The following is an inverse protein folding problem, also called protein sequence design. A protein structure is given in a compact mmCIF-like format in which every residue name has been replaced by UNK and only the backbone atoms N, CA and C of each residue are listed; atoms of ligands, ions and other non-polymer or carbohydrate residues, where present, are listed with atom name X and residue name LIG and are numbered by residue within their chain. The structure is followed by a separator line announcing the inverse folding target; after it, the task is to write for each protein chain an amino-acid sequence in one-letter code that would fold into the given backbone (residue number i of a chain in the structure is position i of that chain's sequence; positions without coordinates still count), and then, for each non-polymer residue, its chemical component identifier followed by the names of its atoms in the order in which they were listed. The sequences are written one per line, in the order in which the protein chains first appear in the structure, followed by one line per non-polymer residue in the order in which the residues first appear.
data_IF_153361678505
#
_entry.id   IF_153361678505
#
_cell.length_a   1.000
_cell.length_b   1.000
_cell.length_c   1.000
_cell.angle_alpha   90.00
_cell.angle_beta   90.00
_cell.angle_gamma   90.00
#
_symmetry.space_group_name_H-M   'P 1'
#
loop_
_entity.id
_entity.type
_entity.pdbx_description
1 polymer ?
#
# COMPACT_ATOMS: atom_id res chain seq x y z
N UNK A 1 -33.07 8.00 2.90
CA UNK A 1 -32.38 6.74 1.74
C UNK A 1 -30.52 7.40 1.38
N UNK A 2 -29.78 6.78 2.25
CA UNK A 2 -28.61 7.72 1.82
C UNK A 2 -28.47 5.84 1.19
N UNK A 3 -27.68 5.95 -0.17
CA UNK A 3 -27.20 5.10 -0.74
C UNK A 3 -25.58 5.15 -0.53
N UNK A 4 -25.47 3.30 0.87
CA UNK A 4 -24.42 3.09 1.11
C UNK A 4 -23.74 2.73 -0.21
N UNK A 5 -22.43 2.79 -0.38
CA UNK A 5 -21.57 2.50 -1.83
C UNK A 5 -21.82 1.15 -2.06
N UNK A 6 -21.95 1.34 -3.54
CA UNK A 6 -22.22 -0.14 -4.25
C UNK A 6 -20.56 -1.00 -4.43
N UNK A 7 -19.56 0.00 -4.32
CA UNK A 7 -18.08 -0.04 -3.93
C UNK A 7 -17.72 -1.10 -3.30
N UNK A 8 -18.28 -1.15 -1.46
CA UNK A 8 -18.02 -2.32 -0.58
C UNK A 8 -18.22 -3.66 -0.80
N UNK A 9 -19.76 -3.57 -1.90
CA UNK A 9 -20.46 -5.40 -2.05
C UNK A 9 -19.57 -5.75 -3.27
N UNK A 10 -19.07 -5.13 -4.07
CA UNK A 10 -18.10 -5.72 -4.79
C UNK A 10 -16.88 -5.99 -4.56
N UNK A 11 -16.39 -5.39 -3.94
CA UNK A 11 -15.14 -6.21 -3.44
C UNK A 11 -15.03 -7.32 -2.45
N UNK A 12 -16.35 -7.74 -1.85
CA UNK A 12 -16.96 -8.95 -1.48
C UNK A 12 -17.47 -9.96 -2.21
N UNK A 13 -17.89 -9.29 -3.49
CA UNK A 13 -18.17 -10.42 -4.99
C UNK A 13 -16.81 -11.06 -5.18
N UNK A 14 -15.89 -10.05 -5.25
CA UNK A 14 -14.99 -10.56 -5.70
C UNK A 14 -13.91 -11.79 -5.18
N UNK A 15 -13.98 -11.03 -3.64
CA UNK A 15 -13.10 -12.29 -2.59
C UNK A 15 -14.01 -13.64 -2.64
N UNK A 16 -15.14 -13.87 -2.85
CA UNK A 16 -15.94 -14.64 -2.95
C UNK A 16 -16.28 -15.91 -4.17
N UNK A 17 -16.10 -14.94 -5.18
CA UNK A 17 -15.91 -15.89 -6.64
C UNK A 17 -14.63 -16.20 -7.20
N UNK A 18 -13.17 -16.26 -6.19
CA UNK A 18 -12.25 -16.51 -5.91
C UNK A 18 -12.31 -18.35 -5.68
N UNK A 19 -13.30 -18.28 -4.62
CA UNK A 19 -13.71 -19.85 -4.21
C UNK A 19 -13.98 -20.68 -5.18
N UNK A 20 -14.62 -20.20 -6.51
CA UNK A 20 -14.69 -21.36 -7.90
C UNK A 20 -14.15 -20.88 -8.55
N UNK A 21 -13.17 -20.26 -9.05
CA UNK A 21 -12.27 -20.48 -10.31
C UNK A 21 -11.71 -21.69 -10.20
N UNK A 22 -11.60 -22.34 -11.19
CA UNK A 22 -11.06 -23.65 -11.48
C UNK A 22 -9.87 -23.91 -11.19
N UNK A 23 -9.35 -24.86 -10.29
CA UNK A 23 -8.35 -25.87 -9.97
C UNK A 23 -7.47 -26.28 -11.20
N UNK A 24 -6.92 -25.62 -11.82
CA UNK A 24 -6.59 -26.33 -12.92
C UNK A 24 -4.79 -26.00 -12.10
N UNK A 25 -3.93 -26.49 -11.89
CA UNK A 25 -3.33 -27.15 -11.15
C UNK A 25 -2.03 -25.94 -11.62
N UNK A 26 -1.53 -24.96 -11.15
CA UNK A 26 -0.71 -24.12 -11.71
C UNK A 26 0.74 -24.74 -11.95
N UNK A 27 0.96 -24.96 -13.39
CA UNK A 27 2.58 -25.67 -13.38
C UNK A 27 3.30 -24.68 -12.87
N UNK A 28 4.25 -25.07 -12.13
CA UNK A 28 5.41 -24.69 -11.39
C UNK A 28 6.47 -24.26 -12.54
N UNK A 29 7.21 -23.97 -12.84
CA UNK A 29 8.28 -23.51 -14.03
C UNK A 29 9.54 -22.84 -13.12
N UNK A 30 10.40 -23.42 -13.22
CA UNK A 30 11.94 -23.22 -12.27
C UNK A 30 12.93 -22.63 -13.12
N UNK A 31 13.61 -21.72 -12.94
CA UNK A 31 14.58 -21.09 -13.48
C UNK A 31 15.88 -21.25 -12.38
N UNK A 32 16.88 -21.67 -12.82
CA UNK A 32 17.54 -22.24 -14.17
C UNK A 32 17.27 -23.47 -14.48
N UNK A 33 16.40 -24.70 -13.19
CA UNK A 33 15.91 -26.02 -14.07
C UNK A 33 15.28 -26.56 -15.01
N UNK A 34 14.16 -26.05 -15.55
CA UNK A 34 13.55 -26.03 -16.15
C UNK A 34 13.50 -25.19 -17.75
N UNK A 35 14.01 -24.21 -17.39
CA UNK A 35 14.84 -22.86 -19.35
C UNK A 35 16.09 -22.50 -17.93
N UNK A 36 17.14 -22.47 -18.74
CA UNK A 36 18.53 -21.55 -18.38
C UNK A 36 18.27 -20.10 -18.00
N UNK A 37 17.01 -19.57 -19.18
CA UNK A 37 16.76 -18.00 -19.05
C UNK A 37 15.55 -18.07 -18.68
N UNK A 38 14.41 -16.43 -18.24
CA UNK A 38 13.49 -16.45 -17.87
C UNK A 38 12.96 -15.83 -18.93
N UNK A 39 13.35 -15.88 -19.80
CA UNK A 39 12.21 -15.28 -21.14
C UNK A 39 12.19 -16.53 -21.93
N UNK A 40 13.08 -17.83 -21.81
CA UNK A 40 12.69 -18.79 -22.43
C UNK A 40 11.38 -19.36 -21.63
N UNK A 41 11.41 -19.24 -19.81
CA UNK A 41 10.12 -19.81 -18.99
C UNK A 41 9.00 -19.17 -19.38
N UNK A 42 8.97 -17.38 -19.54
CA UNK A 42 7.47 -16.87 -19.86
C UNK A 42 7.64 -17.17 -21.33
N UNK A 43 8.04 -17.44 -22.41
CA UNK A 43 7.83 -18.41 -23.33
C UNK A 43 6.78 -19.57 -23.75
N UNK A 44 7.52 -20.52 -22.92
CA UNK A 44 7.12 -21.50 -22.67
C UNK A 44 5.63 -21.66 -21.77
N UNK A 45 5.69 -20.84 -20.72
CA UNK A 45 4.46 -20.84 -20.02
C UNK A 45 2.83 -20.48 -20.70
N UNK A 46 2.25 -20.94 -19.87
CA UNK A 46 0.76 -21.24 -20.07
C UNK A 46 0.15 -19.89 -19.46
N UNK A 47 -0.76 -19.38 -19.63
CA UNK A 47 -1.42 -18.07 -18.72
C UNK A 47 -1.87 -18.78 -17.30
N UNK A 48 -1.56 -17.68 -16.79
CA UNK A 48 -1.40 -18.06 -15.09
C UNK A 48 -0.58 -19.04 -14.26
N UNK A 49 0.49 -19.52 -15.19
CA UNK A 49 1.13 -20.59 -14.58
C UNK A 49 2.35 -19.31 -13.70
N UNK A 50 3.25 -20.06 -12.98
CA UNK A 50 4.35 -19.45 -11.75
C UNK A 50 5.45 -19.64 -12.40
N UNK A 51 6.29 -18.62 -12.77
CA UNK A 51 8.01 -18.60 -13.01
C UNK A 51 8.92 -18.40 -11.80
N UNK A 52 8.97 -19.40 -10.84
CA UNK A 52 9.90 -19.15 -9.91
C UNK A 52 11.77 -19.44 -10.18
N UNK A 53 12.12 -17.90 -9.77
CA UNK A 53 13.49 -17.73 -10.29
C UNK A 53 14.58 -18.30 -9.18
N UNK A 54 15.25 -18.78 -8.77
CA UNK A 54 16.27 -18.96 -7.91
C UNK A 54 16.99 -17.91 -8.21
N UNK A 55 18.20 -17.67 -7.47
CA UNK A 55 19.29 -17.01 -7.17
C UNK A 55 20.28 -16.59 -8.37
N UNK A 56 20.90 -15.93 -8.44
CA UNK A 56 21.24 -15.51 -9.61
C UNK A 56 21.17 -14.41 -10.94
N UNK A 57 22.12 -14.03 -11.49
CA UNK A 57 22.10 -12.75 -11.95
C UNK A 57 21.38 -13.13 -13.66
N UNK A 58 20.85 -12.68 -13.94
CA UNK A 58 20.02 -12.53 -15.16
C UNK A 58 20.07 -11.59 -16.50
N UNK A 59 21.12 -11.92 -17.15
CA UNK A 59 21.37 -10.33 -18.29
C UNK A 59 20.43 -10.82 -19.06
N UNK A 60 18.94 -10.30 -18.81
CA UNK A 60 18.09 -10.46 -20.02
C UNK A 60 17.15 -8.95 -19.67
N UNK A 61 16.39 -9.28 -21.03
CA UNK A 61 15.24 -8.20 -21.23
C UNK A 61 13.73 -8.85 -21.51
N UNK A 62 12.72 -8.85 -20.41
CA UNK A 62 11.61 -9.59 -20.39
C UNK A 62 10.52 -8.84 -21.16
N UNK A 63 9.88 -9.60 -21.60
CA UNK A 63 8.81 -9.30 -22.24
C UNK A 63 7.61 -10.29 -21.72
N UNK A 64 7.03 -9.86 -21.01
CA UNK A 64 5.51 -10.72 -20.57
C UNK A 64 4.69 -9.84 -20.90
N UNK A 65 4.26 -10.79 -22.20
CA UNK A 65 2.75 -11.06 -23.04
C UNK A 65 1.07 -11.38 -22.85
N UNK A 66 1.51 -12.49 -21.19
CA UNK A 66 0.75 -13.73 -21.37
C UNK A 66 0.46 -13.31 -19.34
N UNK A 67 -0.45 -13.54 -18.61
CA UNK A 67 -1.07 -13.28 -17.09
C UNK A 67 0.36 -14.55 -16.99
N UNK A 68 0.99 -14.40 -15.76
CA UNK A 68 2.07 -14.74 -14.92
C UNK A 68 2.03 -14.31 -13.47
N UNK A 69 2.76 -15.56 -12.82
CA UNK A 69 3.46 -14.96 -11.65
C UNK A 69 5.07 -15.41 -12.18
N UNK A 70 5.84 -14.02 -11.88
CA UNK A 70 7.11 -14.42 -11.79
C UNK A 70 7.63 -13.92 -10.56
N UNK A 71 8.11 -15.01 -10.26
CA UNK A 71 8.78 -14.84 -9.00
C UNK A 71 10.18 -14.95 -8.14
N UNK A 72 11.01 -13.86 -7.95
CA UNK A 72 11.90 -14.27 -7.35
C UNK A 72 11.84 -15.32 -5.84
N UNK A 73 13.00 -16.16 -5.26
CA UNK A 73 13.12 -16.71 -4.18
C UNK A 73 12.86 -15.98 -3.38
N UNK A 74 11.93 -15.80 -2.31
CA UNK A 74 11.93 -14.69 -0.83
C UNK A 74 13.57 -15.17 0.22
N UNK A 75 14.32 -14.28 0.07
CA UNK A 75 15.71 -14.12 0.69
C UNK A 75 16.57 -14.68 -0.29
N UNK A 76 16.52 -14.61 -0.92
CA UNK A 76 17.72 -15.05 -2.47
C UNK A 76 17.79 -13.60 -3.08
N UNK A 77 19.30 -13.66 -3.87
CA UNK A 77 19.24 -12.52 -4.74
C UNK A 77 19.08 -12.24 -5.87
N UNK A 78 18.24 -12.33 -6.64
CA UNK A 78 17.59 -12.47 -7.84
C UNK A 78 17.28 -11.58 -8.51
N UNK A 79 18.97 -11.40 -9.51
CA UNK A 79 18.79 -9.96 -10.23
C UNK A 79 18.84 -9.87 -12.03
N UNK A 80 17.68 -9.39 -12.15
CA UNK A 80 18.06 -9.13 -13.31
C UNK A 80 18.39 -7.69 -14.13
N UNK A 81 19.35 -7.73 -15.10
CA UNK A 81 20.12 -6.94 -15.16
C UNK A 81 20.38 -6.11 -16.67
N UNK A 82 20.28 -5.46 -16.99
CA UNK A 82 21.03 -5.04 -18.60
C UNK A 82 21.82 -4.21 -18.71
N UNK A 83 22.60 -4.38 -19.53
CA UNK A 83 23.50 -3.59 -19.87
C UNK A 83 23.06 -2.79 -21.45
N UNK A 84 21.88 -2.52 -22.11
CA UNK A 84 21.31 -2.35 -23.17
C UNK A 84 20.55 -0.84 -22.72
N UNK A 85 20.05 0.21 -23.62
CA UNK A 85 19.49 1.19 -23.44
C UNK A 85 18.01 0.92 -23.65
N UNK A 86 17.12 -0.02 -22.95
CA UNK A 86 15.80 -0.62 -23.23
C UNK A 86 15.22 -0.31 -21.45
N UNK A 87 13.89 -0.64 -21.75
CA UNK A 87 13.40 -1.53 -20.18
C UNK A 87 14.06 -2.42 -20.08
N UNK A 88 13.74 -2.70 -18.78
CA UNK A 88 14.64 -4.33 -18.48
C UNK A 88 13.31 -5.48 -18.40
N UNK A 89 11.93 -4.81 -17.54
CA UNK A 89 10.88 -5.78 -17.17
C UNK A 89 9.63 -5.10 -18.64
N UNK A 90 9.00 -5.64 -19.52
CA UNK A 90 7.89 -4.74 -20.14
C UNK A 90 6.77 -5.62 -19.87
N UNK A 91 6.01 -5.07 -19.12
CA UNK A 91 4.69 -5.89 -19.07
C UNK A 91 3.77 -5.40 -20.08
N UNK A 92 3.30 -5.94 -20.76
CA UNK A 92 1.88 -6.24 -21.88
C UNK A 92 0.86 -6.68 -21.58
N UNK A 93 0.88 -7.91 -21.05
CA UNK A 93 -0.25 -8.49 -20.52
C UNK A 93 -0.98 -8.32 -19.20
N UNK A 94 -1.95 -8.23 -18.75
CA UNK A 94 -3.00 -7.86 -17.39
C UNK A 94 -2.82 -9.17 -17.02
N UNK A 95 -3.09 -8.90 -15.43
CA UNK A 95 -2.64 -10.00 -14.25
C UNK A 95 -0.94 -10.33 -14.66
N UNK A 96 -0.41 -9.81 -14.04
CA UNK A 96 0.81 -9.95 -14.05
C UNK A 96 1.61 -9.55 -12.56
N UNK A 97 2.09 -10.45 -12.26
CA UNK A 97 2.87 -10.61 -10.28
C UNK A 97 4.39 -10.43 -10.94
N UNK A 98 4.72 -9.66 -10.17
CA UNK A 98 6.57 -9.30 -10.35
C UNK A 98 7.16 -9.33 -8.74
N UNK A 99 7.74 -10.16 -8.38
CA UNK A 99 8.11 -9.74 -7.30
C UNK A 99 9.58 -10.70 -6.63
N UNK A 100 9.99 -10.04 -5.44
CA UNK A 100 11.27 -10.43 -5.28
C UNK A 100 11.94 -10.69 -5.97
N UNK A 101 12.67 -9.43 -6.61
CA UNK A 101 13.94 -9.39 -8.10
C UNK A 101 14.64 -8.16 -7.33
N UNK A 102 15.94 -7.99 -7.33
CA UNK A 102 17.04 -6.87 -7.43
C UNK A 102 16.70 -6.71 -9.33
N UNK A 103 15.87 -4.97 -9.72
CA UNK A 103 15.97 -4.92 -10.90
C UNK A 103 16.98 -3.65 -11.14
N UNK A 104 18.47 -3.92 -11.74
CA UNK A 104 19.11 -3.06 -12.11
C UNK A 104 19.68 -2.74 -13.73
N UNK A 105 19.98 -1.49 -13.79
CA UNK A 105 20.77 -1.67 -14.92
C UNK A 105 22.17 -1.32 -14.59
N UNK A 106 23.39 -1.77 -15.68
CA UNK A 106 24.82 -1.80 -15.44
C UNK A 106 25.32 -0.55 -15.70
N UNK A 107 24.66 0.37 -16.96
CA UNK A 107 25.08 1.45 -17.71
C UNK A 107 24.43 2.57 -16.80
N UNK A 108 24.87 3.90 -16.67
CA UNK A 108 24.51 5.42 -16.17
C UNK A 108 23.16 5.58 -17.03
N UNK A 109 22.22 6.64 -17.23
CA UNK A 109 20.70 7.11 -17.52
C UNK A 109 20.95 7.71 -18.67
N UNK A 110 20.70 6.92 -19.86
CA UNK A 110 20.66 7.79 -21.13
C UNK A 110 19.49 7.81 -21.81
N UNK A 111 18.47 7.10 -22.04
CA UNK A 111 17.51 7.05 -22.30
C UNK A 111 16.00 7.00 -21.26
N UNK A 112 15.15 6.82 -21.55
CA UNK A 112 13.73 6.90 -20.81
C UNK A 112 13.09 5.54 -20.59
N UNK A 113 14.30 4.78 -20.11
CA UNK A 113 13.89 3.33 -19.99
C UNK A 113 13.68 3.06 -18.72
N UNK A 114 12.51 2.00 -18.26
CA UNK A 114 12.50 1.94 -17.06
C UNK A 114 12.77 0.33 -16.53
N UNK A 115 12.84 0.47 -14.87
CA UNK A 115 13.38 -1.13 -14.63
C UNK A 115 11.90 -1.80 -15.35
N UNK A 116 10.82 -1.76 -14.80
CA UNK A 116 9.76 -1.86 -15.11
C UNK A 116 8.59 -1.40 -15.74
N UNK A 117 8.12 -1.49 -16.85
CA UNK A 117 6.97 -1.15 -17.57
C UNK A 117 6.00 -1.46 -17.72
N UNK A 118 4.88 -1.07 -17.40
CA UNK A 118 3.52 -1.43 -17.72
C UNK A 118 2.78 -0.86 -18.51
N UNK A 119 2.93 -1.12 -19.69
CA UNK A 119 2.20 -0.99 -21.26
C UNK A 119 1.19 -1.26 -21.57
N UNK A 120 -0.05 -0.39 -21.07
CA UNK A 120 -1.65 -0.22 -20.91
C UNK A 120 -1.74 -2.12 -20.67
N UNK A 121 -1.38 -2.64 -19.17
CA UNK A 121 -1.60 -3.69 -18.65
C UNK A 121 -2.55 -3.09 -16.98
N UNK A 122 -3.38 -4.00 -16.95
CA UNK A 122 -4.48 -4.00 -15.71
C UNK A 122 -4.13 -4.73 -14.86
N UNK A 123 -4.48 -4.74 -13.75
CA UNK A 123 -5.01 -5.79 -12.64
C UNK A 123 -2.76 -6.02 -12.36
N UNK A 124 -2.32 -5.31 -12.57
CA UNK A 124 -0.89 -6.40 -12.07
C UNK A 124 -0.38 -5.79 -10.97
N UNK A 125 0.09 -6.43 -10.68
CA UNK A 125 1.02 -6.46 -9.43
C UNK A 125 2.84 -6.52 -9.27
N UNK A 126 3.40 -5.33 -8.84
CA UNK A 126 4.75 -5.11 -8.60
C UNK A 126 5.01 -5.27 -7.16
N UNK A 127 5.73 -5.63 -6.33
CA UNK A 127 5.72 -6.12 -5.17
C UNK A 127 7.40 -6.62 -4.70
N UNK A 128 7.85 -6.18 -3.21
CA UNK A 128 8.82 -6.86 -2.78
C UNK A 128 10.19 -6.38 -3.49
N UNK A 129 10.23 -5.37 -4.80
CA UNK A 129 11.48 -5.61 -5.42
C UNK A 129 12.23 -4.69 -5.17
N UNK A 130 13.43 -4.54 -5.65
CA UNK A 130 14.18 -3.46 -5.12
C UNK A 130 14.70 -2.99 -6.26
N UNK A 131 14.44 -1.71 -6.97
CA UNK A 131 14.66 -1.02 -8.52
C UNK A 131 15.85 0.12 -8.14
N UNK A 132 16.85 -0.50 -8.53
CA UNK A 132 17.82 0.92 -8.67
C UNK A 132 18.42 1.09 -9.86
N UNK A 133 19.14 2.50 -10.33
CA UNK A 133 19.65 2.71 -11.05
C UNK A 133 19.27 2.81 -12.31
N UNK A 134 17.73 2.92 -12.80
CA UNK A 134 16.83 3.01 -14.08
C UNK A 134 16.74 4.43 -14.45
N UNK A 135 16.55 5.07 -15.38
CA UNK A 135 15.97 6.80 -15.49
C UNK A 135 14.67 6.29 -15.00
N UNK A 136 13.87 5.69 -15.29
CA UNK A 136 12.76 5.44 -14.54
C UNK A 136 12.56 3.94 -13.70
N UNK A 137 12.18 4.03 -12.42
CA UNK A 137 12.15 2.74 -11.71
C UNK A 137 11.31 1.99 -11.90
N UNK A 138 9.95 2.40 -11.51
CA UNK A 138 8.48 1.70 -12.28
C UNK A 138 7.57 2.74 -13.19
N UNK A 139 7.75 2.61 -14.21
CA UNK A 139 6.53 2.87 -15.39
C UNK A 139 5.26 2.39 -15.12
N UNK A 140 4.14 3.17 -15.11
CA UNK A 140 3.02 2.57 -15.62
C UNK A 140 2.76 3.71 -16.63
N UNK A 141 2.71 3.42 -17.73
CA UNK A 141 1.83 3.84 -18.88
C UNK A 141 0.90 3.00 -19.43
N UNK A 142 -0.26 3.85 -19.25
CA UNK A 142 -1.92 3.61 -19.53
C UNK A 142 -2.25 2.27 -18.54
N UNK A 143 -3.20 1.79 -18.35
CA UNK A 143 -3.99 0.98 -17.56
C UNK A 143 -4.33 1.23 -16.18
N UNK A 144 -4.63 0.15 -15.67
CA UNK A 144 -5.75 0.36 -14.27
C UNK A 144 -5.71 -0.37 -13.54
N UNK A 145 -6.27 -0.62 -12.37
CA UNK A 145 -5.82 -1.37 -11.29
C UNK A 145 -4.97 -2.04 -10.55
N UNK A 146 -3.31 -1.34 -11.30
CA UNK A 146 -2.16 -2.05 -10.81
C UNK A 146 -1.87 -1.63 -9.31
N UNK A 147 -0.96 -2.62 -8.77
CA UNK A 147 -0.66 -2.44 -7.25
C UNK A 147 0.94 -2.64 -7.68
N UNK A 148 1.32 -1.10 -7.08
CA UNK A 148 2.91 -1.29 -6.81
C UNK A 148 2.82 -0.93 -5.37
N UNK A 149 3.46 -2.18 -4.75
CA UNK A 149 3.76 -2.04 -3.25
C UNK A 149 4.79 -2.85 -2.72
N UNK A 150 5.52 -2.16 -1.56
CA UNK A 150 6.77 -2.85 -0.78
C UNK A 150 7.53 -3.02 -1.16
N UNK A 151 8.17 -1.63 -2.62
CA UNK A 151 9.36 -1.57 -3.31
C UNK A 151 10.02 -1.38 -2.89
N UNK A 152 11.47 -1.14 -3.22
CA UNK A 152 12.54 -0.18 -2.70
C UNK A 152 13.06 0.29 -3.98
N UNK A 153 13.15 1.85 -4.16
CA UNK A 153 12.59 2.51 -5.55
C UNK A 153 13.92 3.10 -4.95
N UNK A 154 14.94 2.99 -6.07
CA UNK A 154 16.35 3.90 -5.20
C UNK A 154 17.20 4.17 -6.47
N UNK A 155 17.78 5.28 -5.97
CA UNK A 155 18.65 5.58 -7.18
C UNK A 155 18.56 5.92 -8.59
N UNK A 156 17.30 6.03 -9.14
CA UNK A 156 16.90 6.17 -10.58
C UNK A 156 17.06 7.17 -10.77
N UNK A 157 16.60 7.81 -11.81
CA UNK A 157 16.35 9.34 -12.19
C UNK A 157 14.76 9.75 -11.70
N UNK A 158 13.61 8.96 -12.11
CA UNK A 158 12.35 8.62 -11.76
C UNK A 158 12.17 7.95 -10.82
N UNK A 159 11.76 8.01 -9.31
CA UNK A 159 11.30 6.55 -8.95
C UNK A 159 9.92 5.81 -9.80
N UNK A 160 8.88 6.53 -9.38
CA UNK A 160 7.85 5.77 -10.27
C UNK A 160 7.23 7.09 -10.98
N UNK A 161 6.70 6.88 -12.33
CA UNK A 161 5.89 8.01 -13.22
C UNK A 161 4.71 6.78 -13.70
N UNK A 162 3.49 7.65 -13.71
CA UNK A 162 2.55 7.14 -14.14
C UNK A 162 2.09 8.32 -15.17
N UNK A 163 1.99 7.95 -16.29
CA UNK A 163 1.75 8.92 -17.80
C UNK A 163 0.47 7.67 -18.83
N UNK A 164 0.25 8.76 -19.48
CA UNK A 164 -0.93 8.09 -20.31
C UNK A 164 0.06 7.28 -21.56
N UNK A 165 -1.24 6.09 -21.67
CA UNK A 165 -0.22 5.02 -23.09
C UNK A 165 -0.79 5.78 -24.78
N UNK A 166 0.00 6.64 -24.97
CA UNK A 166 -0.50 7.13 -26.62
C UNK A 166 -1.17 8.13 -26.07
N UNK A 167 -2.27 8.41 -27.25
CA UNK A 167 -2.58 10.10 -27.14
C UNK A 167 -4.01 9.48 -26.44
N UNK A 168 -4.39 8.43 -26.06
CA UNK A 168 -6.19 8.67 -25.12
C UNK A 168 -6.44 7.87 -24.03
N UNK A 169 -5.26 6.76 -23.87
CA UNK A 169 -5.21 5.97 -22.29
C UNK A 169 -5.08 6.47 -20.71
N UNK A 170 -5.62 7.35 -20.28
CA UNK A 170 -5.36 7.64 -19.24
C UNK A 170 -4.55 6.27 -18.01
N UNK A 171 -3.72 6.50 -17.28
CA UNK A 171 -3.67 5.83 -16.34
C UNK A 171 -4.06 5.92 -15.23
N UNK A 172 -5.56 5.18 -14.44
CA UNK A 172 -6.09 5.13 -13.40
C UNK A 172 -6.73 4.02 -12.63
N UNK A 173 -7.04 4.58 -11.34
CA UNK A 173 -7.30 3.83 -10.29
C UNK A 173 -6.43 2.57 -9.96
N UNK A 174 -5.19 3.56 -10.10
CA UNK A 174 -3.70 2.88 -9.38
C UNK A 174 -3.74 3.07 -8.26
N UNK A 175 -2.72 1.84 -7.72
CA UNK A 175 -2.28 1.74 -6.23
C UNK A 175 -0.87 2.19 -6.38
N UNK A 176 -0.61 2.81 -5.56
CA UNK A 176 0.85 3.33 -4.78
C UNK A 176 0.96 3.01 -3.41
N UNK A 177 1.61 1.90 -2.98
CA UNK A 177 1.53 1.59 -1.79
C UNK A 177 2.56 1.14 -0.93
N UNK A 178 2.91 1.61 0.63
CA UNK A 178 3.90 1.14 1.53
C UNK A 178 5.34 0.70 0.28
N UNK A 179 5.44 2.07 -0.47
CA UNK A 179 7.00 1.77 -0.98
C UNK A 179 8.10 2.82 -0.54
N UNK A 180 9.05 2.16 -0.55
CA UNK A 180 10.10 3.28 0.06
C UNK A 180 11.12 3.63 -1.16
N UNK A 181 10.43 5.36 -1.79
CA UNK A 181 10.85 6.05 -2.85
C UNK A 181 12.18 6.83 -2.52
N UNK A 182 13.43 6.54 -2.43
CA UNK A 182 14.22 7.52 -1.99
C UNK A 182 15.64 7.66 -2.94
N UNK A 183 16.37 8.80 -2.87
CA UNK A 183 17.83 9.18 -3.73
C UNK A 183 17.38 9.41 -5.14
N UNK A 184 16.09 9.39 -5.18
CA UNK A 184 15.98 9.79 -6.80
C UNK A 184 16.78 11.00 -7.46
N UNK A 185 17.49 11.18 -8.21
CA UNK A 185 18.24 12.09 -9.52
C UNK A 185 17.20 12.97 -9.76
N UNK A 186 15.80 12.90 -9.95
CA UNK A 186 14.69 14.17 -9.99
C UNK A 186 13.39 13.54 -9.12
N UNK A 187 12.58 13.29 -9.98
CA UNK A 187 11.08 12.83 -8.76
C UNK A 187 10.57 11.88 -8.00
N UNK A 188 10.32 11.45 -6.91
CA UNK A 188 10.25 10.59 -6.60
C UNK A 188 8.89 9.45 -6.90
N UNK A 189 7.84 10.51 -7.16
CA UNK A 189 7.04 10.15 -7.99
C UNK A 189 6.25 11.09 -8.70
N UNK A 190 5.93 11.00 -10.27
CA UNK A 190 5.72 11.86 -10.96
C UNK A 190 4.27 11.03 -11.69
N UNK A 191 3.29 11.91 -11.68
CA UNK A 191 1.69 11.62 -12.23
C UNK A 191 1.57 12.52 -13.49
N UNK A 192 1.67 12.05 -14.48
CA UNK A 192 1.38 12.95 -15.83
C UNK A 192 0.53 12.06 -17.02
N UNK A 193 -0.71 12.64 -17.21
CA UNK A 193 -1.82 11.70 -17.69
C UNK A 193 -2.51 10.80 -16.78
N UNK A 194 -2.93 10.83 -15.41
CA UNK A 194 -2.98 10.08 -14.84
C UNK A 194 -3.94 10.34 -13.38
N UNK A 195 -5.52 9.71 -13.45
CA UNK A 195 -5.98 10.08 -12.56
C UNK A 195 -6.88 8.94 -11.68
N UNK A 196 -7.62 9.57 -10.20
CA UNK A 196 -8.05 8.98 -9.89
C UNK A 196 -7.23 7.62 -8.71
N UNK A 197 -5.68 7.92 -9.00
CA UNK A 197 -5.00 6.88 -8.53
C UNK A 197 -4.69 7.40 -6.52
N UNK A 198 -4.08 6.19 -6.09
CA UNK A 198 -4.15 5.93 -4.26
C UNK A 198 -2.47 6.21 -4.04
N UNK A 199 -2.11 7.07 -3.57
CA UNK A 199 -0.61 6.99 -3.37
C UNK A 199 -0.89 7.30 -1.70
N UNK A 200 -1.05 6.01 -0.93
CA UNK A 200 -0.60 5.93 0.47
C UNK A 200 0.47 5.08 1.08
N UNK A 201 0.95 5.27 2.14
CA UNK A 201 2.04 4.83 2.78
C UNK A 201 3.19 4.55 2.75
N UNK A 202 3.50 5.54 1.50
CA UNK A 202 4.56 5.50 0.83
C UNK A 202 5.82 5.87 1.38
N UNK A 203 6.81 5.70 2.04
CA UNK A 203 8.12 6.92 2.49
C UNK A 203 8.88 7.76 1.41
N UNK A 204 8.70 8.69 1.02
CA UNK A 204 9.12 9.51 -0.09
C UNK A 204 9.85 10.23 0.27
N UNK A 205 11.39 10.06 0.39
CA UNK A 205 12.72 10.99 1.02
C UNK A 205 14.01 11.73 -0.16
N UNK A 206 14.53 12.15 0.05
CA UNK A 206 15.73 12.75 -0.25
C UNK A 206 15.41 12.48 -2.46
N UNK A 207 14.75 12.74 -2.75
CA UNK A 207 14.58 12.67 -4.05
C UNK A 207 14.91 14.63 -4.15
N UNK A 208 15.71 14.51 -5.60
CA UNK A 208 16.29 15.54 -5.67
C UNK A 208 15.55 16.50 -6.18
N UNK A 209 14.29 16.74 -6.88
CA UNK A 209 12.95 17.97 -7.16
C UNK A 209 12.02 16.98 -6.47
N UNK A 210 10.97 17.07 -6.92
CA UNK A 210 9.65 16.76 -5.44
C UNK A 210 9.41 15.59 -5.48
N UNK A 211 9.18 15.28 -4.18
CA UNK A 211 8.76 14.06 -3.65
C UNK A 211 7.78 13.53 -4.73
N UNK A 212 6.77 14.14 -5.06
CA UNK A 212 5.40 14.31 -5.69
C UNK A 212 5.24 15.53 -6.55
N UNK A 213 5.39 14.70 -7.68
CA UNK A 213 5.17 16.22 -8.99
C UNK A 213 3.57 15.36 -9.42
N UNK A 214 2.84 16.71 -10.13
CA UNK A 214 1.60 16.41 -11.16
C UNK A 214 1.24 17.59 -11.55
N UNK A 215 1.60 17.60 -13.00
CA UNK A 215 2.32 18.55 -13.39
C UNK A 215 0.91 19.33 -13.79
N UNK A 216 0.75 20.43 -13.46
CA UNK A 216 -0.63 21.37 -14.49
C UNK A 216 -0.65 21.58 -15.98
N UNK A 217 0.22 21.09 -16.77
CA UNK A 217 -0.19 20.98 -18.12
C UNK A 217 -0.76 20.04 -18.65
N UNK A 218 -1.22 18.73 -17.60
CA UNK A 218 -1.80 17.99 -17.83
C UNK A 218 -3.47 17.53 -16.95
N UNK A 219 -4.40 17.07 -17.58
CA UNK A 219 -5.79 16.79 -16.41
C UNK A 219 -5.29 15.86 -15.81
N UNK A 220 -4.28 15.64 -15.24
CA UNK A 220 -4.46 15.03 -14.27
C UNK A 220 -5.37 15.32 -12.66
N UNK A 221 -6.27 14.44 -12.46
CA UNK A 221 -7.22 14.97 -11.39
C UNK A 221 -7.85 13.77 -10.64
N UNK A 222 -8.53 14.10 -9.27
CA UNK A 222 -9.12 12.92 -8.50
C UNK A 222 -7.74 11.97 -7.76
N UNK A 223 -6.96 12.61 -7.87
CA UNK A 223 -6.18 11.40 -7.04
C UNK A 223 -6.26 11.88 -5.52
N UNK A 224 -5.75 10.63 -4.82
CA UNK A 224 -5.96 10.62 -3.26
C UNK A 224 -4.49 10.19 -2.81
N UNK A 225 -3.90 11.42 -2.42
CA UNK A 225 -2.75 11.35 -1.04
C UNK A 225 -2.68 11.36 -0.15
N UNK A 226 -2.73 10.51 0.86
CA UNK A 226 -2.45 10.60 2.36
C UNK A 226 -2.09 9.26 3.18
N UNK A 227 -0.95 9.54 3.96
CA UNK A 227 -0.59 8.47 4.86
C UNK A 227 0.90 8.36 4.46
N UNK A 228 1.52 9.21 3.54
CA UNK A 228 2.84 9.34 3.06
C UNK A 228 3.46 10.03 3.71
N UNK A 229 4.64 10.29 3.65
CA UNK A 229 6.32 10.43 4.47
C UNK A 229 7.16 11.40 3.82
N UNK A 230 6.62 12.39 3.26
CA UNK A 230 7.42 13.22 2.55
C UNK A 230 8.42 14.04 3.14
N UNK A 231 9.84 13.10 3.08
CA UNK A 231 11.32 13.58 4.11
C UNK A 231 12.71 14.49 3.23
N UNK A 232 12.59 15.61 3.33
CA UNK A 232 13.75 16.17 2.94
C UNK A 232 13.64 16.20 1.34
N UNK A 233 12.51 15.93 0.95
CA UNK A 233 12.58 16.20 -1.07
C UNK A 233 13.13 17.95 -0.65
N UNK A 234 12.94 18.05 -2.28
CA UNK A 234 13.54 19.55 -2.90
C UNK A 234 14.66 19.40 -2.83
N UNK A 235 14.95 20.20 -3.90
CA UNK A 235 16.78 20.44 -4.55
C UNK A 235 17.42 21.39 -3.88
N UNK A 236 18.47 21.61 -3.04
CA UNK A 236 19.45 21.63 -1.79
C UNK A 236 19.49 23.38 -2.15
N UNK A 237 18.42 23.88 -3.00
CA UNK A 237 18.45 25.49 -3.65
C UNK A 237 17.60 25.85 -2.70
N UNK A 238 16.45 25.27 -2.67
CA UNK A 238 14.84 25.46 -2.33
C UNK A 238 14.01 26.37 -3.90
N UNK A 239 14.37 25.33 -4.71
CA UNK A 239 13.43 26.04 -5.62
C UNK A 239 12.47 25.64 -5.55
N UNK A 240 12.75 24.39 -5.28
CA UNK A 240 11.44 23.01 -5.59
C UNK A 240 10.68 23.03 -4.17
N UNK A 241 9.28 22.62 -4.36
CA UNK A 241 8.53 22.14 -3.06
C UNK A 241 8.37 20.29 -2.91
N UNK A 242 8.61 20.15 -1.33
CA UNK A 242 8.14 18.74 -1.39
C UNK A 242 7.38 17.77 -2.32
N UNK A 243 6.56 18.78 -2.42
CA UNK A 243 5.19 17.86 -3.15
C UNK A 243 4.77 19.38 -4.17
N UNK A 244 4.32 19.07 -5.37
CA UNK A 244 3.57 20.30 -6.31
C UNK A 244 2.28 19.32 -7.08
N UNK A 245 1.33 19.96 -7.71
CA UNK A 245 0.22 19.67 -8.03
C UNK A 245 -1.39 20.61 -8.54
N UNK A 246 -1.43 20.74 -9.62
CA UNK A 246 -2.95 21.02 -9.75
C UNK A 246 -3.87 21.37 -8.94
N UNK A 247 -5.11 22.06 -8.78
CA UNK A 247 -6.47 21.63 -8.27
C UNK A 247 -6.95 19.92 -8.83
N UNK A 248 -7.86 20.17 -7.60
CA UNK A 248 -9.07 18.57 -7.89
C UNK A 248 -8.08 17.23 -7.75
N UNK A 249 -7.05 17.70 -6.76
CA UNK A 249 -6.35 16.37 -6.44
C UNK A 249 -6.43 16.11 -4.74
N UNK A 250 -6.19 15.33 -3.77
CA UNK A 250 -6.87 15.50 -2.48
C UNK A 250 -5.43 14.56 -1.29
N UNK A 251 -5.19 15.81 -0.76
CA UNK A 251 -4.00 15.23 0.32
C UNK A 251 -4.78 14.86 1.57
N UNK A 252 -5.56 14.47 1.14
CA UNK A 252 -6.29 13.49 2.92
C UNK A 252 -7.17 12.71 2.34
N UNK A 253 -7.16 11.80 3.24
CA UNK A 253 -8.76 10.47 3.12
C UNK A 253 -9.08 10.27 4.64
N UNK A 254 -10.58 10.25 4.65
CA UNK A 254 -11.19 10.31 6.10
C UNK A 254 -10.23 10.88 7.48
N UNK A 255 -10.14 12.37 7.25
CA UNK A 255 -9.56 13.01 8.03
C UNK A 255 -8.10 12.98 8.71
N UNK A 256 -7.60 12.15 7.62
CA UNK A 256 -6.26 11.81 7.71
C UNK A 256 -5.44 12.59 6.70
N UNK A 257 -3.92 12.93 6.83
CA UNK A 257 -3.31 13.86 5.61
C UNK A 257 -2.06 12.95 5.63
N UNK A 258 -0.96 13.66 5.64
CA UNK A 258 0.59 12.87 5.02
C UNK A 258 1.54 13.36 6.12
N UNK A 259 2.16 13.37 6.35
CA UNK A 259 3.93 13.42 7.19
C UNK A 259 4.62 14.22 6.42
N UNK A 260 4.78 15.69 6.91
CA UNK A 260 5.89 16.02 5.72
C UNK A 260 7.08 17.29 7.28
N UNK A 261 8.15 16.46 7.06
CA UNK A 261 9.02 16.79 7.63
C UNK A 261 10.04 18.20 8.07
N UNK A 262 9.53 19.30 7.05
CA UNK A 262 9.74 20.44 6.95
C UNK A 262 8.07 21.46 7.88
N UNK A 263 7.26 20.15 8.44
CA UNK A 263 6.17 21.04 8.84
C UNK A 263 5.86 21.07 10.23
N UNK A 264 5.85 22.22 10.75
CA UNK A 264 5.74 22.40 12.67
C UNK A 264 4.52 22.55 12.54
N UNK A 265 3.32 21.92 12.80
CA UNK A 265 2.09 22.26 13.09
C UNK A 265 2.03 21.94 14.95
N UNK A 266 0.35 21.83 15.64
CA UNK A 266 0.06 21.64 16.79
C UNK A 266 -1.03 20.91 16.63
N UNK A 267 -0.82 19.90 17.75
CA UNK A 267 -1.84 19.03 18.08
C UNK A 267 -2.22 19.32 19.63
N UNK A 268 -3.44 19.74 19.61
CA UNK A 268 -3.91 20.41 21.29
C UNK A 268 -4.97 19.49 21.81
N UNK A 269 -5.18 18.30 20.51
CA UNK A 269 -6.27 17.44 20.98
C UNK A 269 -5.91 15.70 21.40
N UNK A 270 -4.47 15.80 20.86
CA UNK A 270 -3.23 14.60 21.25
C UNK A 270 -4.10 13.56 20.45
N UNK A 271 -4.69 13.86 18.92
CA UNK A 271 -5.15 12.24 18.25
C UNK A 271 -3.94 12.23 17.02
N UNK A 272 -2.82 12.95 17.25
CA UNK A 272 -1.35 13.16 16.36
C UNK A 272 -1.46 13.42 14.83
N UNK A 273 -2.60 14.34 14.74
CA UNK A 273 -3.08 15.49 13.29
C UNK A 273 -3.30 16.64 14.15
N UNK A 274 -2.48 17.73 12.63
CA UNK A 274 -2.32 18.64 13.47
C UNK A 274 -3.60 19.80 13.12
N UNK A 275 -4.10 20.08 14.26
CA UNK A 275 -5.05 21.53 14.25
C UNK A 275 -5.21 22.75 13.20
N UNK A 276 -3.74 22.31 12.60
CA UNK A 276 -3.50 23.66 11.29
C UNK A 276 -3.10 22.75 10.02
N UNK A 277 -3.63 23.43 9.22
CA UNK A 277 -3.24 22.76 7.46
C UNK A 277 -1.95 23.20 7.13
N UNK A 278 -1.28 22.44 6.01
CA UNK A 278 -0.44 22.41 5.93
C UNK A 278 -0.43 23.04 4.11
N UNK A 279 0.46 23.72 3.35
CA UNK A 279 0.91 24.04 2.23
C UNK A 279 1.88 24.15 1.44
N UNK A 280 2.53 23.03 1.13
CA UNK A 280 4.11 22.71 0.42
C UNK A 280 4.00 23.59 -0.86
N UNK A 281 3.08 23.63 -1.64
CA UNK A 281 2.87 24.34 -3.12
C UNK A 281 1.41 25.09 -2.93
N UNK A 282 1.27 25.50 -4.40
CA UNK A 282 0.57 26.82 -4.22
C UNK A 282 -1.24 25.64 -4.43
N UNK A 283 -1.28 24.88 -4.53
CA UNK A 283 -2.84 24.05 -4.58
C UNK A 283 -2.43 22.62 -4.19
N UNK A 284 -1.77 22.91 -3.54
CA UNK A 284 -1.50 21.82 -2.20
C UNK A 284 -1.58 21.73 -1.31
N UNK A 285 -2.59 21.67 -0.91
CA UNK A 285 -3.63 21.96 1.00
C UNK A 285 -3.62 20.70 1.49
N UNK A 286 -2.71 20.07 2.72
CA UNK A 286 -3.06 19.15 3.15
C UNK A 286 -3.71 19.56 4.57
N UNK A 287 -5.48 19.45 4.74
CA UNK A 287 -6.12 20.01 5.82
C UNK A 287 -5.44 19.30 6.63
N UNK A 288 -5.40 17.74 7.40
CA UNK A 288 -5.16 16.99 8.03
C UNK A 288 -3.22 16.32 8.48
N UNK A 289 -2.30 17.50 8.54
CA UNK A 289 -1.44 17.30 8.28
C UNK A 289 -0.74 16.04 9.56
N UNK A 290 -0.17 14.98 9.24
CA UNK A 290 0.08 14.23 10.59
C UNK A 290 1.22 14.69 11.25
N UNK A 291 1.41 14.77 12.60
CA UNK A 291 2.52 14.94 13.26
C UNK A 291 3.86 14.36 13.78
N UNK A 292 3.85 12.87 13.11
CA UNK A 292 4.54 12.05 12.89
C UNK A 292 4.38 11.13 11.97
N UNK A 293 5.69 10.66 11.55
CA UNK A 293 5.91 9.99 10.16
C UNK A 293 4.65 8.06 10.40
N UNK A 294 4.01 8.03 9.72
CA UNK A 294 2.98 7.01 9.28
C UNK A 294 4.00 6.17 8.85
N UNK A 295 3.52 4.73 9.37
CA UNK A 295 4.01 3.60 9.71
C UNK A 295 2.48 2.38 9.36
N UNK A 296 2.97 1.60 8.74
CA UNK A 296 1.96 0.20 8.52
C UNK A 296 2.29 -1.07 8.45
N UNK A 297 1.47 -2.02 9.53
CA UNK A 297 2.21 -3.42 9.37
C UNK A 297 0.95 -4.34 9.63
N UNK A 298 0.74 -5.26 8.46
CA UNK A 298 0.20 -6.23 8.02
C UNK A 298 -0.11 -7.29 9.61
N UNK A 299 -1.17 -7.45 9.87
CA UNK A 299 -1.65 -8.28 11.13
C UNK A 299 -3.05 -8.98 10.31
N UNK A 300 -2.86 -10.26 10.32
CA UNK A 300 -3.87 -11.37 9.88
C UNK A 300 -4.81 -10.90 8.70
N UNK A 301 -3.99 -9.82 7.98
CA UNK A 301 -5.08 -9.29 6.43
C UNK A 301 -5.40 -8.15 7.16
N UNK A 302 -4.75 -7.28 7.84
CA UNK A 302 -5.69 -6.27 8.65
C UNK A 302 -4.27 -5.44 8.81
N UNK A 303 -4.32 -4.10 8.70
CA UNK A 303 -3.30 -3.32 8.81
C UNK A 303 -3.13 -2.31 9.95
N UNK A 304 -2.37 -2.50 11.42
CA UNK A 304 -1.75 -1.32 12.18
C UNK A 304 -1.16 -0.51 11.64
N UNK A 305 -2.02 0.93 11.81
CA UNK A 305 -0.82 2.08 11.60
C UNK A 305 -0.37 2.64 13.01
N UNK A 306 0.48 2.89 12.81
CA UNK A 306 1.41 4.39 13.60
C UNK A 306 1.53 5.36 13.35
N UNK A 307 1.49 6.40 13.90
CA UNK A 307 1.62 7.69 13.73
C UNK A 307 2.78 8.21 14.68
N UNK A 308 3.83 8.27 14.83
CA UNK A 308 4.96 8.90 15.75
C UNK A 308 6.38 9.70 15.07
N UNK A 309 6.64 10.48 15.93
CA UNK A 309 7.64 11.00 16.05
C UNK A 309 8.99 10.17 16.06
N UNK A 310 8.40 9.00 16.73
CA UNK A 310 9.76 7.91 17.50
C UNK A 310 9.87 7.16 16.12
N UNK A 311 11.10 6.52 16.44
CA UNK A 311 11.78 5.30 14.95
C UNK A 311 11.55 3.66 15.87
N UNK A 312 10.24 3.17 15.03
CA UNK A 312 10.11 2.17 15.35
C UNK A 312 11.45 1.01 14.55
N UNK A 313 11.76 0.47 15.50
CA UNK A 313 13.17 -0.89 14.88
C UNK A 313 12.40 -2.05 15.02
N UNK A 314 11.33 -2.49 15.98
CA UNK A 314 11.11 -3.69 15.61
C UNK A 314 9.54 -4.18 15.88
N UNK A 315 8.85 -4.52 14.90
CA UNK A 315 7.70 -5.32 14.91
C UNK A 315 7.66 -6.58 14.96
N UNK A 316 6.71 -7.10 16.06
CA UNK A 316 6.26 -8.82 15.89
C UNK A 316 5.00 -8.55 16.22
N UNK A 317 4.14 -9.93 15.47
CA UNK A 317 3.00 -10.54 16.22
C UNK A 317 2.68 -11.71 16.57
N UNK A 318 1.93 -11.97 17.88
CA UNK A 318 1.98 -13.28 17.94
C UNK A 318 0.26 -13.81 18.22
N UNK A 319 -0.07 -14.72 18.14
CA UNK A 319 -1.50 -15.24 18.45
C UNK A 319 -1.73 -16.04 19.03
N UNK A 320 -2.09 -16.56 20.25
CA UNK A 320 -2.26 -17.80 21.34
C UNK A 320 -3.68 -18.69 20.66
N UNK A 321 -3.31 -20.04 20.34
CA UNK A 321 -4.10 -21.01 19.67
C UNK A 321 -5.14 -21.78 20.81
N UNK A 322 -5.47 -20.61 21.72
CA UNK A 322 -6.25 -21.20 22.81
C UNK A 322 -7.58 -21.25 22.71
N UNK A 323 -8.51 -21.15 23.20
CA UNK A 323 -10.08 -20.63 23.33
C UNK A 323 -10.23 -19.59 23.49
N UNK A 324 -9.58 -18.25 23.57
CA UNK A 324 -9.12 -16.81 23.47
C UNK A 324 -8.95 -16.16 22.67
N UNK A 325 -7.92 -17.07 21.77
CA UNK A 325 -7.51 -16.36 20.78
C UNK A 325 -6.55 -14.90 20.94
N UNK A 326 -5.89 -14.83 22.37
CA UNK A 326 -5.34 -13.72 22.35
C UNK A 326 -4.38 -13.16 21.40
N UNK A 327 -3.92 -12.23 20.92
CA UNK A 327 -3.62 -11.23 19.84
C UNK A 327 -1.92 -10.60 20.90
N UNK A 328 -1.37 -10.70 20.97
CA UNK A 328 -0.10 -9.65 21.67
C UNK A 328 1.07 -9.04 20.37
N UNK A 329 0.69 -7.33 20.22
CA UNK A 329 1.67 -7.04 19.43
C UNK A 329 2.75 -6.76 20.26
N UNK A 330 3.66 -6.44 19.51
CA UNK A 330 5.27 -6.06 20.24
C UNK A 330 5.98 -5.64 19.36
N UNK A 331 6.23 -4.02 20.22
CA UNK A 331 6.82 -2.85 19.26
C UNK A 331 8.24 -2.48 20.15
N UNK A 332 9.28 -2.45 19.59
CA UNK A 332 10.47 -1.67 19.54
C UNK A 332 10.49 0.15 19.47
N UNK A 333 10.03 0.70 20.14
CA UNK A 333 10.22 2.10 19.86
C UNK A 333 11.44 2.61 20.68
N UNK A 334 12.13 3.82 20.16
CA UNK A 334 13.05 4.57 20.47
C UNK A 334 13.19 6.03 20.21
N UNK A 335 13.68 6.98 20.70
CA UNK A 335 13.73 8.19 20.46
C UNK A 335 14.23 9.03 21.60
N UNK A 336 15.79 9.74 20.95
CA UNK A 336 16.74 10.82 21.91
C UNK A 336 16.06 11.80 22.23
N UNK A 337 14.67 12.23 22.31
CA UNK A 337 13.94 13.15 22.74
C UNK A 337 12.26 12.26 23.19
N UNK A 338 11.63 13.60 24.08
CA UNK A 338 10.11 13.15 23.93
C UNK A 338 8.84 12.65 22.48
N UNK A 339 8.89 11.97 22.95
CA UNK A 339 8.09 10.78 21.84
C UNK A 339 6.47 11.00 22.08
N UNK A 340 5.70 10.80 21.02
CA UNK A 340 4.31 10.28 20.93
C UNK A 340 4.22 9.28 20.15
N UNK A 341 3.39 8.54 20.31
CA UNK A 341 2.94 7.36 19.06
C UNK A 341 1.61 7.62 19.42
N UNK A 342 0.79 7.47 18.07
CA UNK A 342 -0.59 6.89 17.75
C UNK A 342 -1.07 5.55 17.18
N UNK A 343 -1.25 4.77 17.94
CA UNK A 343 -1.10 3.23 17.90
C UNK A 343 -2.83 2.89 16.82
N UNK A 344 -3.10 2.80 15.64
CA UNK A 344 -4.43 2.47 15.69
C UNK A 344 -4.75 0.90 15.08
N UNK A 345 -5.63 0.46 15.89
CA UNK A 345 -5.92 -0.90 16.17
C UNK A 345 -7.64 -1.09 15.01
N UNK A 346 -7.03 -2.45 14.14
CA UNK A 346 -8.28 -2.53 13.63
C UNK A 346 -9.35 -3.03 14.14
N UNK A 347 -10.65 -2.61 14.40
CA UNK A 347 -11.98 -3.01 15.16
C UNK A 347 -12.52 -4.75 14.97
N UNK A 348 -11.81 -5.58 14.01
CA UNK A 348 -12.03 -6.91 13.89
C UNK A 348 -11.36 -7.23 15.13
N UNK A 349 -10.27 -6.82 15.94
CA UNK A 349 -9.41 -7.37 17.20
C UNK A 349 -10.47 -7.21 18.34
N UNK A 350 -11.52 -7.83 18.28
CA UNK A 350 -12.97 -7.68 19.35
C UNK A 350 -12.56 -7.14 20.86
N UNK A 351 -11.58 -7.09 21.01
CA UNK A 351 -10.85 -5.92 22.41
C UNK A 351 -9.87 -5.93 22.42
N UNK A 352 -9.37 -4.88 22.52
CA UNK A 352 -8.58 -4.11 22.83
C UNK A 352 -8.80 -4.62 24.85
N UNK A 353 -7.24 -4.90 25.16
CA UNK A 353 -7.46 -5.63 27.10
C UNK A 353 -6.67 -4.31 27.31
N UNK A 354 -5.24 -3.85 27.54
CA UNK A 354 -4.12 -3.34 28.15
C UNK A 354 -3.48 -3.01 26.96
N UNK A 355 -2.49 -2.28 27.62
CA UNK A 355 -1.08 -1.55 26.84
C UNK A 355 -0.13 -2.14 28.20
N UNK A 356 1.16 -2.69 27.78
CA UNK A 356 2.03 -2.51 28.60
C UNK A 356 2.99 -1.56 27.93
N UNK A 357 3.83 -0.81 28.56
CA UNK A 357 5.30 -0.07 28.74
C UNK A 357 6.18 -0.29 29.61
N UNK A 358 7.11 -0.93 28.80
CA UNK A 358 8.61 -1.34 29.53
C UNK A 358 8.20 -2.88 30.87
N UNK A 359 7.07 -3.81 30.55
CA UNK A 359 6.49 -4.75 31.23
C UNK A 359 5.48 -3.77 32.28
N UNK A 360 4.91 -2.74 31.98
CA UNK A 360 4.24 -1.84 33.03
C UNK A 360 2.88 -1.45 32.76
N UNK A 361 1.59 -1.87 33.10
CA UNK A 361 0.76 -1.19 32.65
C UNK A 361 0.77 -0.01 32.29
N UNK A 362 0.32 0.42 30.97
CA UNK A 362 0.35 2.16 30.55
C UNK A 362 -1.31 2.40 30.33
N UNK A 363 -2.01 3.46 30.52
CA UNK A 363 -3.33 4.45 30.45
C UNK A 363 -2.48 5.49 29.20
N UNK A 364 -3.31 5.01 28.03
CA UNK A 364 -3.04 6.13 27.09
C UNK A 364 -4.01 7.41 27.43
N UNK A 365 -3.20 8.74 26.92
CA UNK A 365 -3.86 9.95 27.02
C UNK A 365 -4.87 10.36 26.44
N UNK A 366 -5.06 9.83 25.08
CA UNK A 366 -6.21 9.83 24.22
C UNK A 366 -6.84 8.65 23.84
N UNK A 367 -8.02 8.33 23.66
CA UNK A 367 -9.08 7.23 23.09
C UNK A 367 -9.66 7.35 21.86
N UNK A 368 -9.64 7.33 20.98
CA UNK A 368 -10.83 7.44 19.83
C UNK A 368 -11.27 6.21 18.95
N UNK A 369 -12.42 6.16 18.22
CA UNK A 369 -12.40 5.14 17.57
C UNK A 369 -13.18 5.74 16.00
N UNK A 370 -13.40 4.73 15.18
CA UNK A 370 -14.35 4.82 14.04
C UNK A 370 -14.60 4.01 13.74
N UNK A 371 -15.48 3.74 12.28
CA UNK A 371 -15.80 2.37 11.66
C UNK A 371 -15.39 1.07 11.60
N UNK A 372 -13.56 1.12 11.72
CA UNK A 372 -12.61 0.69 11.21
C UNK A 372 -11.40 0.48 12.09
N UNK A 373 -11.00 1.27 13.07
CA UNK A 373 -10.10 1.38 13.61
C UNK A 373 -9.88 2.26 15.44
N UNK A 374 -9.37 1.65 16.17
CA UNK A 374 -9.18 1.54 17.46
C UNK A 374 -7.85 3.03 17.70
N UNK A 375 -7.75 4.09 17.98
CA UNK A 375 -6.55 4.82 18.25
C UNK A 375 -6.14 5.06 19.41
N UNK A 376 -5.04 4.68 19.72
CA UNK A 376 -4.79 5.04 21.18
C UNK A 376 -3.20 6.14 21.20
N UNK A 377 -3.40 6.92 22.06
CA UNK A 377 -2.54 7.33 21.90
C UNK A 377 -1.43 7.54 22.98
N UNK A 378 0.14 7.30 22.78
CA UNK A 378 0.84 7.13 23.51
C UNK A 378 1.68 8.32 23.67
N UNK A 379 2.25 8.63 25.16
CA UNK A 379 3.66 9.81 25.09
C UNK A 379 4.32 9.22 26.25
N UNK A 380 5.79 9.70 25.69
CA UNK A 380 6.86 8.56 26.88
C UNK A 380 7.81 9.66 26.62
N UNK A 381 9.31 10.01 27.94
CA UNK A 381 10.70 10.53 27.65
C UNK A 381 11.11 9.67 26.56
N UNK A 382 12.37 10.58 26.32
CA UNK A 382 13.86 10.14 25.66
C UNK A 382 14.38 8.57 25.80
N UNK A 383 14.51 7.19 25.16
CA UNK A 383 14.35 6.37 25.61
C UNK A 383 14.12 5.01 24.50
N UNK A 384 14.19 3.72 24.66
CA UNK A 384 14.03 2.37 24.47
C UNK A 384 12.77 2.09 25.34
N UNK A 385 11.82 2.05 24.33
CA UNK A 385 10.64 1.22 25.11
C UNK A 385 9.81 0.18 24.29
N UNK A 386 9.71 -1.31 24.90
CA UNK A 386 8.80 -2.36 25.08
C UNK A 386 7.45 -1.56 24.90
N UNK A 387 6.84 -1.72 23.84
CA UNK A 387 5.16 -1.62 24.07
C UNK A 387 4.34 -2.67 23.55
N UNK A 388 3.81 -3.39 24.73
CA UNK A 388 3.09 -4.73 24.04
C UNK A 388 1.78 -4.48 24.21
N UNK A 389 0.87 -4.71 22.79
CA UNK A 389 -0.63 -4.31 23.02
C UNK A 389 -1.62 -6.01 23.20
N UNK A 390 -2.57 -6.10 24.35
CA UNK A 390 -2.74 -6.99 24.14
C UNK A 390 -4.34 -6.98 23.84
N UNK A 391 -5.13 -7.92 22.85
CA UNK A 391 -6.11 -8.03 22.45
C UNK A 391 -6.93 -9.36 21.95
N UNK A 392 -7.83 -9.17 21.39
CA UNK A 392 -8.84 -10.38 21.36
C UNK A 392 -9.28 -10.78 19.60
N UNK A 393 -8.62 -11.64 19.09
CA UNK A 393 -9.68 -11.73 17.79
C UNK A 393 -11.12 -12.37 17.71
N UNK A 394 -11.77 -11.62 16.67
CA UNK A 394 -13.34 -12.16 16.31
C UNK A 394 -13.34 -13.69 15.74
N UNK A 395 -13.92 -13.92 16.22
CA UNK A 395 -13.74 -15.83 15.45
C UNK A 395 -14.89 -15.59 14.42
N UNK A 396 -14.44 -16.05 13.12
CA UNK A 396 -15.12 -15.72 12.23
C UNK A 396 -16.64 -16.89 12.17
N UNK A 397 -16.63 -17.74 13.21
CA UNK A 397 -17.87 -18.82 13.24
C UNK A 397 -18.89 -17.84 14.21
N UNK A 398 -18.53 -16.26 14.80
CA UNK A 398 -19.29 -15.68 15.52
C UNK A 398 -19.92 -14.80 14.72
N UNK A 399 -19.33 -14.64 13.84
CA UNK A 399 -19.69 -13.59 12.76
C UNK A 399 -20.61 -14.21 11.91
N UNK A 400 -20.16 -14.95 11.56
CA UNK A 400 -21.18 -16.57 10.74
C UNK A 400 -22.46 -16.82 11.79
N UNK A 401 -22.29 -17.08 12.66
CA UNK A 401 -22.93 -17.56 13.64
C UNK A 401 -24.47 -16.20 13.98
N UNK A 402 -24.10 -15.15 14.00
CA UNK A 402 -24.78 -13.30 14.22
C UNK A 402 -25.50 -13.15 12.82
N UNK A 403 -24.65 -13.14 11.50
CA UNK A 403 -25.66 -13.27 10.34
C UNK A 403 -26.35 -14.69 9.92
N UNK A 404 -26.25 -15.49 10.33
CA UNK A 404 -27.13 -16.69 9.82
C UNK A 404 -28.55 -16.82 11.13
N UNK A 405 -28.10 -15.76 12.49
CA UNK A 405 -29.48 -16.01 13.67
C UNK A 405 -30.39 -14.60 12.78
N UNK A 406 -29.45 -13.69 12.15
CA UNK A 406 -30.31 -12.39 11.91
C UNK A 406 -31.10 -12.76 10.31
N UNK A 407 -30.26 -13.21 9.74
CA UNK A 407 -30.86 -14.35 8.08
C UNK A 407 -32.44 -15.07 8.47
N UNK A 408 -32.22 -15.62 10.01
CA UNK A 408 -33.22 -16.82 9.95
C UNK A 408 -34.70 -15.86 10.69
N UNK A 409 -34.01 -14.52 11.08
CA UNK A 409 -34.94 -14.00 12.29
C UNK A 409 -35.67 -13.11 10.93
N UNK A 410 -34.99 -12.95 9.86
CA UNK A 410 -35.51 -11.94 8.84
C UNK A 410 -36.59 -12.48 7.98
N UNK A 411 -36.44 -14.04 7.77
CA UNK A 411 -36.84 -15.11 7.56
C UNK A 411 -38.57 -15.06 7.88
N UNK A 412 -38.21 -15.67 9.16
CA UNK A 412 -39.42 -15.65 10.09
C UNK A 412 -40.36 -14.79 9.98
N UNK A 413 -39.54 -13.30 10.27
CA UNK A 413 -40.44 -12.07 10.05
C UNK A 413 -41.45 -11.99 8.52
N UNK A 414 -40.38 -12.49 7.39
CA UNK A 414 -41.25 -12.39 6.03
C UNK A 414 -42.41 -13.67 6.58
N UNK A 415 -41.82 -14.77 6.23
CA UNK A 415 -42.93 -15.91 7.02
C UNK A 415 -44.45 -15.89 7.78
N UNK A 416 -43.90 -14.96 8.89
CA UNK A 416 -45.03 -14.10 9.40
C UNK A 416 -46.22 -13.34 9.16
N UNK A 417 -45.38 -12.60 8.23
CA UNK A 417 -46.39 -11.75 6.97
C UNK A 417 -46.77 -11.65 6.19
N UNK A 418 -46.24 -13.01 5.81
CA UNK A 418 -47.11 -14.01 4.56
C UNK A 418 -48.67 -14.86 5.20
N UNK A 419 -48.33 -15.48 6.81
CA UNK A 419 -49.20 -16.07 7.15
C UNK A 419 -50.74 -15.05 7.96
N UNK A 420 -50.25 -13.96 7.91
CA UNK A 420 -50.96 -13.13 7.97
C UNK A 420 -52.14 -12.54 7.39
N UNK A 421 -51.11 -12.29 5.99
CA UNK A 421 -51.97 -12.05 4.53
C UNK A 421 -52.58 -13.37 4.33
N UNK A 422 -52.69 -14.44 4.12
CA UNK A 422 -53.01 -15.90 3.50
C UNK A 422 -54.21 -15.80 4.88
N UNK A 423 -54.22 -15.65 6.18
CA UNK A 423 -55.01 -16.11 6.90
C UNK A 423 -56.44 -14.43 6.76
N UNK A 424 -56.17 -13.73 6.24
CA UNK A 424 -56.98 -12.17 5.52
C UNK A 424 -57.76 -12.61 4.51
N UNK A 425 -57.66 -13.94 3.72
CA UNK A 425 -57.78 -14.45 2.28
C UNK A 425 -58.87 -15.19 2.54
N UNK A 426 -59.13 -16.16 3.49
CA UNK A 426 -59.54 -17.05 4.37
C UNK A 426 -60.94 -16.89 5.10
N UNK A 427 -61.03 -15.13 5.31
CA UNK A 427 -62.31 -14.79 6.04
C UNK A 427 -62.58 -13.47 5.09
#
# INVERSE_FOLDING_TARGET
MKFLCPIFLFLLITYSINCFALSKSENEIVVPIDYTTIQDAINAASPYDVIYVKSGVYKEKLLVDKPLFIRGVAGETVSIVTEDDADIITIEASNVTVSNFLISRSVGFSSKSAGVRLSNASCCVIENNTIVGNFIGVLIEGGSLNLVQNNVITMNRYGIFVRRYQHYVESYSNVIFNNLITNNSWNGIEIDWGGANNVSSNTISYNFAFGLEIPDYTPSSLNVIYHNNFVGNADAFGTVYQAYAPENNYWNFSGEGNYWSDFHGVDENYDAISDLPYIPSRNVIDYFPLMGAFQTFEVCNYNLNIISNASTYEFSYSITNDESQLFVINLLISSDSEWFARISLPKHFYSFSSIEVNGSSYECRNFTENDSYINLYLNCSSGVYVVRIYGFLISESLLVCTLLVMFVYSVLLRYRKFWRYTKNIKA
#
